data_IF_315097433916
#
_entry.id   IF_315097433916
#
_cell.length_a   1.000
_cell.length_b   1.000
_cell.length_c   1.000
_cell.angle_alpha   90.00
_cell.angle_beta   90.00
_cell.angle_gamma   90.00
#
_symmetry.space_group_name_H-M   'P 1'
#
loop_
_entity.id
_entity.type
_entity.pdbx_description
1 polymer ?
#
# COMPACT_ATOMS: atom_id res chain seq x y z
N UNK A 1 -6.80 4.19 -12.06
CA UNK A 1 -7.13 2.69 -12.18
C UNK A 1 -6.50 2.00 -11.99
N UNK A 2 -6.76 0.95 -11.74
CA UNK A 2 -5.80 0.03 -10.51
C UNK A 2 -5.03 -1.21 -11.91
N UNK A 3 -3.59 -0.92 -11.84
CA UNK A 3 -2.70 -1.23 -12.55
C UNK A 3 -1.92 -2.54 -11.32
N UNK A 4 -2.39 -3.82 -11.49
CA UNK A 4 -1.49 -4.71 -10.63
C UNK A 4 -1.78 -5.97 -11.14
N UNK A 5 -1.36 -6.78 -10.89
CA UNK A 5 -1.36 -8.28 -11.44
C UNK A 5 -2.20 -9.09 -10.64
N UNK A 6 -3.00 -10.23 -10.94
CA UNK A 6 -4.63 -10.24 -10.96
C UNK A 6 -5.02 -10.73 -9.33
N UNK A 7 -3.90 -11.39 -8.90
CA UNK A 7 -3.59 -11.89 -6.93
C UNK A 7 -4.34 -10.30 -6.32
N UNK A 8 -3.27 -8.96 -6.41
CA UNK A 8 -3.35 -8.14 -6.28
C UNK A 8 -4.36 -7.11 -6.66
N UNK A 9 -4.79 -7.02 -7.61
CA UNK A 9 -6.10 -6.12 -8.05
C UNK A 9 -6.89 -6.68 -7.34
N UNK A 10 -7.12 -8.05 -7.32
CA UNK A 10 -8.77 -8.50 -6.44
C UNK A 10 -8.86 -8.03 -5.04
N UNK A 11 -7.27 -8.32 -4.55
CA UNK A 11 -7.30 -7.25 -2.64
C UNK A 11 -7.57 -5.82 -3.20
N UNK A 12 -6.94 -5.23 -4.13
CA UNK A 12 -7.12 -3.64 -3.95
C UNK A 12 -7.74 -3.13 -4.16
N UNK A 13 -9.06 -4.06 -5.02
CA UNK A 13 -10.34 -3.26 -5.56
C UNK A 13 -11.56 -3.97 -4.35
N UNK A 14 -11.39 -4.85 -3.70
CA UNK A 14 -11.80 -4.83 -2.54
C UNK A 14 -11.76 -4.45 -1.23
N UNK A 15 -10.48 -3.84 -1.22
CA UNK A 15 -9.71 -2.57 -0.19
C UNK A 15 -10.59 -1.30 -0.77
N UNK A 16 -11.17 -1.15 -1.92
CA UNK A 16 -11.64 0.21 -2.11
C UNK A 16 -10.51 0.89 -3.02
N UNK A 17 -9.26 0.64 -3.24
CA UNK A 17 -8.40 1.17 -3.87
C UNK A 17 -8.28 1.29 -5.15
N UNK A 18 -9.00 2.79 -5.74
CA UNK A 18 -9.39 3.27 -6.71
C UNK A 18 -8.11 3.45 -7.91
N UNK A 19 -6.87 3.78 -7.90
CA UNK A 19 -5.71 4.43 -8.16
C UNK A 19 -4.71 3.64 -7.39
N UNK A 20 -3.84 2.93 -8.53
CA UNK A 20 -2.53 2.31 -7.68
C UNK A 20 -2.01 1.32 -8.51
N UNK A 21 -0.60 1.99 -8.28
CA UNK A 21 0.80 1.02 -9.68
C UNK A 21 1.58 -0.32 -8.80
N UNK A 22 0.93 -1.23 -8.95
CA UNK A 22 1.68 -2.31 -8.21
C UNK A 22 2.65 -3.10 -9.48
N UNK A 23 3.75 -4.00 -8.99
CA UNK A 23 4.34 -5.08 -9.59
C UNK A 23 5.16 -5.73 -8.66
N UNK A 24 4.31 -7.17 -9.03
CA UNK A 24 5.48 -8.23 -8.55
C UNK A 24 6.83 -8.18 -8.72
N UNK A 25 7.55 -8.78 -8.03
CA UNK A 25 9.19 -8.72 -8.36
C UNK A 25 9.30 -10.37 -7.65
N UNK A 26 10.24 -10.57 -8.34
CA UNK A 26 10.34 -12.28 -7.69
C UNK A 26 9.56 -13.26 -7.82
N UNK A 27 9.29 -14.29 -7.01
CA UNK A 27 8.03 -14.90 -6.81
C UNK A 27 6.23 -14.79 -7.40
N UNK A 28 5.83 -15.77 -8.34
CA UNK A 28 4.65 -15.08 -8.91
C UNK A 28 3.63 -15.79 -8.01
N UNK A 29 4.15 -16.64 -6.99
CA UNK A 29 2.71 -17.77 -6.23
C UNK A 29 1.88 -17.01 -5.69
N UNK A 30 0.44 -17.01 -6.54
CA UNK A 30 -0.26 -16.42 -5.46
C UNK A 30 -0.68 -15.86 -4.28
N UNK A 31 -0.35 -17.25 -3.16
CA UNK A 31 -0.43 -17.15 -1.80
C UNK A 31 0.78 -16.12 -1.16
N UNK A 32 1.73 -16.04 -1.71
CA UNK A 32 2.92 -15.15 -1.31
C UNK A 32 2.48 -13.86 -1.91
N UNK A 33 1.94 -13.35 -3.15
CA UNK A 33 1.55 -12.27 -3.61
C UNK A 33 0.79 -11.80 -2.39
N UNK A 34 0.01 -12.59 -2.35
CA UNK A 34 -1.17 -12.14 -1.50
C UNK A 34 -0.39 -11.45 0.14
N UNK A 35 0.12 -12.47 0.89
CA UNK A 35 0.87 -12.05 1.91
C UNK A 35 1.34 -10.73 1.62
N UNK A 36 2.15 -10.82 1.00
CA UNK A 36 3.42 -9.77 0.41
C UNK A 36 2.33 -8.61 0.41
N UNK A 37 1.04 -8.60 -0.41
CA UNK A 37 0.11 -7.32 -0.43
C UNK A 37 -0.33 -6.83 0.65
N UNK A 38 -0.95 -7.67 1.84
CA UNK A 38 -1.18 -7.53 2.85
C UNK A 38 -0.27 -6.35 4.06
N UNK A 39 0.62 -7.22 3.73
CA UNK A 39 2.03 -6.37 4.37
C UNK A 39 2.21 -5.53 4.14
N UNK A 40 2.15 -5.06 2.81
CA UNK A 40 2.67 -3.65 2.52
C UNK A 40 1.58 -2.95 2.91
N UNK A 41 0.04 -2.70 2.91
CA UNK A 41 -0.98 -2.36 3.32
C UNK A 41 -0.45 -2.07 4.81
N UNK A 42 -0.04 -3.37 5.76
CA UNK A 42 -0.15 -2.69 7.10
C UNK A 42 0.82 -1.64 7.54
N UNK A 43 2.29 -1.94 6.22
CA UNK A 43 3.15 -0.89 6.49
C UNK A 43 3.27 0.66 6.76
N UNK A 44 1.94 0.86 5.67
CA UNK A 44 1.62 1.96 5.25
C UNK A 44 0.85 3.10 6.98
N UNK A 45 2.16 4.16 6.58
CA UNK A 45 1.82 4.88 7.82
C UNK A 45 1.00 6.45 6.75
N UNK A 46 0.05 6.88 7.86
CA UNK A 46 -0.83 8.36 7.59
C UNK A 46 0.19 9.38 8.14
N UNK A 47 0.37 10.58 6.85
CA UNK A 47 1.26 11.67 7.32
C UNK A 47 0.92 12.32 8.74
N UNK A 48 -0.45 12.24 9.45
CA UNK A 48 -0.28 12.67 10.69
C UNK A 48 0.40 11.71 11.57
N UNK A 49 -0.03 10.58 11.50
CA UNK A 49 0.88 9.19 12.55
C UNK A 49 2.51 9.71 12.56
N UNK A 50 2.76 10.15 10.84
CA UNK A 50 4.42 10.45 10.92
C UNK A 50 4.29 11.12 11.60
N UNK A 51 4.19 12.87 11.62
CA UNK A 51 3.60 13.85 11.88
C UNK A 51 3.95 13.93 13.84
N UNK A 52 2.98 13.36 14.02
CA UNK A 52 2.66 13.21 15.66
C UNK A 52 4.00 12.69 16.35
N UNK A 53 4.63 11.35 15.34
CA UNK A 53 5.74 10.48 15.80
C UNK A 53 7.12 11.23 15.93
N UNK A 54 7.56 12.39 14.99
CA UNK A 54 8.71 13.19 14.44
C UNK A 54 7.72 14.89 15.51
N UNK A 55 6.85 15.02 15.98
CA UNK A 55 6.72 16.24 16.50
C UNK A 55 6.62 17.42 15.60
N UNK A 56 6.30 17.00 14.44
CA UNK A 56 6.04 18.10 13.73
C UNK A 56 4.72 18.41 13.34
N UNK A 57 4.74 19.38 12.51
CA UNK A 57 3.05 19.62 12.13
C UNK A 57 2.71 18.90 10.67
N UNK A 58 1.80 18.40 10.45
CA UNK A 58 1.08 17.85 8.89
C UNK A 58 1.97 18.78 8.11
N UNK A 59 1.87 19.63 7.69
CA UNK A 59 2.12 20.95 6.63
C UNK A 59 3.97 20.26 6.14
N UNK A 60 4.71 20.08 7.49
CA UNK A 60 5.87 20.61 7.53
C UNK A 60 6.10 18.76 7.12
N UNK A 61 5.97 17.60 6.99
CA UNK A 61 5.71 16.24 6.59
C UNK A 61 5.71 16.30 5.16
N UNK A 62 4.20 16.65 4.75
CA UNK A 62 3.63 16.96 3.19
C UNK A 62 4.55 18.23 2.67
N UNK A 63 4.95 19.10 3.05
CA UNK A 63 5.93 20.00 2.40
C UNK A 63 7.15 20.14 1.92
#
# INVERSE_FOLDING_TARGET
GVIAGKTMRAVLEVAGVQNVLAKSYGSTNPVNVLRATFRGLEEMRSPESVAEKRGKTVEQIIG
#
